data_IF_600548692313
#
_entry.id   IF_600548692313
#
_cell.length_a   1.000
_cell.length_b   1.000
_cell.length_c   1.000
_cell.angle_alpha   90.00
_cell.angle_beta   90.00
_cell.angle_gamma   90.00
#
_symmetry.space_group_name_H-M   'P 1'
#
loop_
_entity.id
_entity.type
_entity.pdbx_description
1 polymer ?
#
# COMPACT_ATOMS: atom_id res chain seq x y z
N UNK A 1 -18.09 -4.64 -3.41
CA UNK A 1 -17.70 -3.74 -4.12
C UNK A 1 -15.95 -3.44 -4.29
N UNK A 2 -15.14 -4.53 -4.78
CA UNK A 2 -14.00 -4.54 -5.45
C UNK A 2 -13.37 -3.41 -5.71
N UNK A 3 -13.70 -3.06 -6.98
CA UNK A 3 -13.89 -1.16 -7.78
C UNK A 3 -13.93 -0.51 -7.03
N UNK A 4 -14.72 0.02 -6.07
CA UNK A 4 -14.74 1.11 -5.18
C UNK A 4 -13.29 1.34 -4.53
N UNK A 5 -12.99 0.39 -3.71
CA UNK A 5 -11.76 0.29 -2.83
C UNK A 5 -10.80 0.84 -3.90
N UNK A 6 -10.42 0.01 -5.07
CA UNK A 6 -9.54 0.53 -6.25
C UNK A 6 -10.03 1.60 -6.68
N UNK A 7 -10.76 2.35 -7.06
CA UNK A 7 -10.91 4.16 -6.89
C UNK A 7 -9.95 4.93 -5.56
N UNK A 8 -10.64 4.42 -4.58
CA UNK A 8 -10.39 5.25 -3.12
C UNK A 8 -8.81 5.24 -3.58
N UNK A 9 -7.80 4.11 -3.33
CA UNK A 9 -6.53 3.83 -3.08
C UNK A 9 -5.84 4.37 -4.11
N UNK A 10 -5.97 4.37 -5.82
CA UNK A 10 -5.90 5.07 -6.90
C UNK A 10 -6.02 6.42 -6.28
N UNK A 11 -6.64 7.13 -5.69
CA UNK A 11 -6.94 8.55 -5.49
C UNK A 11 -7.48 9.46 -6.69
N UNK A 12 -8.29 8.29 -7.50
CA UNK A 12 -8.71 8.65 -9.02
C UNK A 12 -10.24 10.10 -8.75
N UNK A 13 -10.91 10.00 -7.85
CA UNK A 13 -11.77 10.24 -7.37
C UNK A 13 -11.88 11.13 -6.18
N UNK A 14 -12.50 12.32 -5.96
CA UNK A 14 -12.38 12.86 -4.10
C UNK A 14 -13.14 12.09 -3.41
N UNK A 15 -12.51 11.63 -2.01
CA UNK A 15 -12.80 11.11 -1.17
C UNK A 15 -14.59 11.35 -0.71
N UNK A 16 -14.69 12.48 -0.73
CA UNK A 16 -16.33 12.79 -0.62
C UNK A 16 -17.32 11.57 -1.70
N UNK A 17 -17.25 12.26 -2.89
CA UNK A 17 -17.57 11.36 -4.17
C UNK A 17 -17.42 9.71 -3.91
N UNK A 18 -16.72 9.14 -3.43
CA UNK A 18 -16.12 7.87 -3.17
C UNK A 18 -17.37 7.63 -2.20
N UNK A 19 -17.30 8.15 -0.78
CA UNK A 19 -18.17 8.14 0.51
C UNK A 19 -19.44 8.11 -0.07
N UNK A 20 -19.95 9.19 -0.95
CA UNK A 20 -21.12 8.84 -1.19
C UNK A 20 -21.54 7.87 -1.77
N UNK A 21 -21.00 7.91 -2.47
CA UNK A 21 -21.09 6.50 -3.55
C UNK A 21 -21.15 4.48 -2.93
N UNK A 22 -20.20 4.21 -1.98
CA UNK A 22 -20.14 3.32 -0.94
C UNK A 22 -21.80 3.58 0.20
N UNK A 23 -21.92 4.88 0.65
CA UNK A 23 -23.01 4.85 1.62
C UNK A 23 -24.65 4.61 0.65
N UNK A 24 -24.28 5.04 -0.84
CA UNK A 24 -25.56 4.92 -1.50
C UNK A 24 -25.63 3.26 -1.57
N UNK A 25 -24.57 2.22 -2.13
CA UNK A 25 -24.79 1.10 -2.36
C UNK A 25 -25.04 0.46 -1.04
N UNK A 26 -24.39 1.12 -0.17
CA UNK A 26 -25.00 0.44 1.11
C UNK A 26 -26.87 0.36 1.69
N UNK A 27 -26.98 1.97 1.04
CA UNK A 27 -28.60 1.92 1.28
C UNK A 27 -28.34 2.82 3.12
N UNK A 28 -27.08 3.65 2.64
CA UNK A 28 -26.97 4.19 3.98
C UNK A 28 -26.38 6.05 3.37
N UNK A 29 -27.71 6.33 2.20
CA UNK A 29 -27.13 7.73 1.59
C UNK A 29 -27.17 8.58 2.80
N UNK A 30 -28.48 8.61 3.71
CA UNK A 30 -28.13 10.15 4.80
C UNK A 30 -26.26 9.78 5.69
N UNK A 31 -26.10 8.69 5.60
CA UNK A 31 -24.21 8.42 6.40
C UNK A 31 -23.32 8.48 6.19
N UNK A 32 -23.33 9.38 4.17
CA UNK A 32 -21.45 9.07 3.80
C UNK A 32 -21.12 10.03 4.60
N UNK A 33 -21.04 10.55 5.52
CA UNK A 33 -20.35 11.44 6.55
C UNK A 33 -19.90 10.61 7.33
N UNK A 34 -20.21 9.91 7.93
CA UNK A 34 -20.03 8.62 8.65
C UNK A 34 -19.08 7.79 7.92
N UNK A 35 -19.53 7.20 6.75
CA UNK A 35 -18.71 6.42 5.53
C UNK A 35 -17.21 7.38 5.26
N UNK A 36 -17.31 8.55 4.93
CA UNK A 36 -15.98 9.74 5.10
C UNK A 36 -15.36 9.34 6.02
N UNK A 37 -15.74 10.21 7.30
CA UNK A 37 -14.96 9.68 8.55
C UNK A 37 -13.99 8.34 9.06
N UNK A 38 -15.05 7.23 8.48
CA UNK A 38 -14.37 6.13 8.57
C UNK A 38 -13.32 5.73 7.80
N UNK A 39 -13.45 6.61 6.15
CA UNK A 39 -12.13 6.51 5.17
C UNK A 39 -10.85 6.75 5.76
N UNK A 40 -11.32 8.32 5.84
CA UNK A 40 -9.83 8.76 6.27
C UNK A 40 -9.39 8.51 8.28
N UNK A 41 -10.00 7.76 8.98
CA UNK A 41 -9.82 7.89 10.10
C UNK A 41 -9.33 5.99 10.79
N UNK A 42 -9.36 5.04 9.61
CA UNK A 42 -9.06 3.71 9.13
C UNK A 42 -7.55 3.66 10.27
N UNK A 43 -6.51 5.11 9.36
CA UNK A 43 -5.48 4.39 10.32
C UNK A 43 -5.13 4.49 11.63
N UNK A 44 -5.83 5.14 11.98
CA UNK A 44 -6.32 4.85 13.62
C UNK A 44 -6.24 4.08 14.04
N UNK A 45 -7.04 2.73 13.53
CA UNK A 45 -6.99 1.39 13.97
C UNK A 45 -6.44 0.39 13.41
N UNK A 46 -5.57 0.58 13.02
CA UNK A 46 -4.19 -0.01 12.37
C UNK A 46 -3.21 -0.84 13.95
N UNK A 47 -2.92 -1.86 13.57
CA UNK A 47 -1.54 -2.53 14.10
C UNK A 47 -0.72 -2.79 13.43
N UNK A 48 0.74 -3.01 13.74
CA UNK A 48 2.09 -2.82 13.37
C UNK A 48 1.72 -4.64 12.84
N UNK A 49 2.26 -4.99 11.91
CA UNK A 49 2.52 -6.95 11.58
C UNK A 49 3.98 -7.12 12.52
N UNK A 50 4.50 -7.92 12.56
CA UNK A 50 5.37 -8.61 13.48
C UNK A 50 6.40 -8.76 12.55
N UNK A 51 5.92 -8.46 11.24
CA UNK A 51 6.97 -8.35 10.15
C UNK A 51 7.57 -6.30 10.33
N UNK A 52 7.06 -5.90 10.84
CA UNK A 52 7.61 -4.17 11.17
C UNK A 52 8.98 -4.71 12.03
N UNK A 53 8.92 -5.69 12.88
CA UNK A 53 10.15 -6.10 13.55
C UNK A 53 11.71 -5.90 12.82
N UNK A 54 11.55 -6.68 11.92
CA UNK A 54 12.31 -6.53 11.02
C UNK A 54 13.17 -5.37 9.86
N UNK A 55 12.37 -4.58 9.85
CA UNK A 55 13.07 -3.35 9.38
C UNK A 55 14.12 -2.69 9.98
N UNK A 56 14.45 -2.43 10.94
CA UNK A 56 15.36 -2.24 11.55
C UNK A 56 16.90 -3.36 11.44
N UNK A 57 16.00 -4.42 11.53
CA UNK A 57 17.44 -5.33 11.54
C UNK A 57 18.16 -5.43 9.73
N UNK A 58 17.09 -5.19 8.89
CA UNK A 58 17.14 -5.43 7.69
C UNK A 58 18.14 -3.80 6.76
N UNK A 59 17.77 -3.33 7.78
CA UNK A 59 18.80 -1.50 7.57
C UNK A 59 20.18 -1.60 8.47
N UNK A 60 20.12 -2.79 9.06
CA UNK A 60 21.37 -2.65 9.78
C UNK A 60 22.01 -3.39 8.92
N UNK A 61 21.88 -4.41 7.85
CA UNK A 61 22.28 -5.50 6.95
C UNK A 61 22.28 -4.45 6.16
N UNK A 62 22.39 -3.26 5.76
CA UNK A 62 22.69 -2.46 4.88
C UNK A 62 22.15 -2.65 3.36
N UNK A 63 20.61 -3.52 3.82
CA UNK A 63 19.44 -3.45 2.88
C UNK A 63 18.91 -2.20 2.54
N UNK A 64 18.54 -1.74 1.13
CA UNK A 64 17.76 -1.39 0.72
C UNK A 64 16.25 -1.05 1.14
N UNK A 65 15.43 -0.85 1.63
CA UNK A 65 14.01 -0.89 1.84
C UNK A 65 13.09 0.13 1.51
N UNK A 66 12.11 -0.38 0.50
CA UNK A 66 11.00 0.77 -0.06
C UNK A 66 9.63 -0.12 0.34
N UNK A 67 8.91 0.84 0.30
CA UNK A 67 6.75 0.56 0.17
C UNK A 67 6.54 0.63 -0.97
N UNK A 68 6.00 -0.42 -1.57
CA UNK A 68 5.24 -0.28 -2.42
C UNK A 68 3.70 -0.35 -2.60
N UNK A 69 2.84 0.35 -2.29
CA UNK A 69 1.08 0.37 -1.48
C UNK A 69 0.53 1.00 -2.38
N UNK A 70 -0.69 -0.33 -2.44
CA UNK A 70 -2.13 0.61 -3.11
C UNK A 70 -2.58 1.48 -1.82
N UNK A 71 -2.54 2.45 -1.26
CA UNK A 71 -2.86 3.11 -0.14
C UNK A 71 -3.73 4.52 -1.03
N UNK A 72 -4.88 5.19 -0.15
CA UNK A 72 -5.28 6.74 -0.57
C UNK A 72 -4.55 7.37 0.26
N UNK A 73 -4.64 8.78 -0.22
CA UNK A 73 -3.99 9.85 0.33
C UNK A 73 -5.10 10.90 0.98
N UNK A 74 -5.35 11.16 2.38
CA UNK A 74 -4.22 11.55 2.74
C UNK A 74 -4.26 10.69 4.13
N UNK A 75 -4.63 9.31 4.02
CA UNK A 75 -4.61 8.42 5.31
C UNK A 75 -2.99 8.05 5.41
N UNK A 76 -2.26 7.43 4.08
CA UNK A 76 -0.50 7.36 4.01
C UNK A 76 0.17 7.90 4.65
N UNK A 77 0.04 9.41 4.65
CA UNK A 77 0.61 10.39 5.63
C UNK A 77 -0.02 10.24 6.92
N UNK A 78 -0.77 10.13 7.10
CA UNK A 78 -1.35 9.81 8.36
C UNK A 78 -0.43 8.67 9.05
N UNK A 79 -0.30 7.40 8.51
CA UNK A 79 0.12 5.67 8.93
C UNK A 79 0.90 5.81 8.86
N UNK A 80 2.43 6.77 8.42
CA UNK A 80 3.58 7.77 8.18
C UNK A 80 3.46 8.16 9.87
N UNK A 81 2.84 9.15 10.16
CA UNK A 81 3.26 9.76 11.31
C UNK A 81 2.49 8.86 12.60
N UNK A 82 1.39 7.86 12.54
CA UNK A 82 1.70 7.17 13.64
C UNK A 82 2.37 6.13 13.87
N UNK A 83 3.11 5.58 12.52
CA UNK A 83 3.71 4.81 12.67
C UNK A 83 5.39 5.36 12.08
N UNK A 84 6.31 5.93 12.85
CA UNK A 84 7.49 6.07 12.65
C UNK A 84 8.57 5.69 12.25
N UNK A 85 8.62 4.33 12.56
CA UNK A 85 9.44 3.25 11.50
C UNK A 85 9.06 3.39 10.33
N UNK A 86 8.49 3.36 9.72
CA UNK A 86 8.06 3.48 8.10
C UNK A 86 8.87 4.82 7.50
N UNK A 87 8.79 6.00 8.06
CA UNK A 87 9.49 6.78 7.57
C UNK A 87 11.41 7.32 8.13
N UNK A 88 11.43 6.22 9.49
CA UNK A 88 12.74 6.05 9.50
C UNK A 88 13.66 5.06 8.89
N UNK A 89 12.74 3.84 8.22
CA UNK A 89 13.68 2.99 7.63
C UNK A 89 13.74 2.19 6.57
N UNK A 90 12.58 2.99 6.00
CA UNK A 90 12.53 3.69 4.45
C UNK A 90 13.22 4.06 3.65
N UNK A 91 13.72 3.58 2.38
CA UNK A 91 14.39 4.44 1.41
C UNK A 91 13.69 4.91 0.74
N UNK A 92 12.36 4.88 0.81
CA UNK A 92 11.34 5.65 -0.28
C UNK A 92 9.80 5.07 -0.05
N UNK A 93 8.86 5.40 -0.95
CA UNK A 93 7.75 4.64 -0.84
C UNK A 93 6.99 5.04 -2.28
N UNK A 94 6.05 4.44 -3.02
CA UNK A 94 5.39 4.60 -4.04
C UNK A 94 4.15 4.29 -3.83
N UNK A 95 3.17 5.23 -3.74
CA UNK A 95 2.09 4.77 -2.75
C UNK A 95 0.57 5.65 -4.37
N UNK A 96 0.26 4.00 -4.47
CA UNK A 96 -0.89 4.43 -5.67
C UNK A 96 -1.75 5.57 -6.14
N UNK A 97 -2.39 6.47 -4.91
CA UNK A 97 -2.95 7.32 -4.78
C UNK A 97 -2.24 8.52 -5.37
N UNK A 98 -0.53 8.35 -5.83
CA UNK A 98 -0.22 9.78 -6.26
C UNK A 98 0.25 9.43 -7.10
N UNK A 99 0.78 7.68 -7.80
CA UNK A 99 0.67 7.39 -9.50
C UNK A 99 -0.63 7.11 -10.08
N UNK A 100 -1.62 7.30 -9.66
CA UNK A 100 -2.66 7.17 -10.06
C UNK A 100 -2.85 5.07 -11.04
N UNK A 101 -2.14 4.70 -9.99
CA UNK A 101 -1.36 3.77 -10.70
C UNK A 101 -1.45 2.50 -9.34
N UNK A 102 -2.04 0.93 -9.67
CA UNK A 102 -2.05 0.79 -8.25
C UNK A 102 -1.40 -0.74 -8.91
N UNK A 103 -1.33 -2.07 -7.66
CA UNK A 103 -1.03 -2.99 -7.85
C UNK A 103 -2.35 -4.23 -7.91
N UNK A 104 -1.95 -4.67 -8.91
CA UNK A 104 -1.14 -5.56 -9.76
C UNK A 104 -0.90 -5.24 -11.01
N UNK A 105 -0.89 -3.94 -11.79
CA UNK A 105 -0.86 -3.46 -12.67
C UNK A 105 0.73 -3.58 -13.05
N UNK A 106 1.47 -4.29 -14.16
CA UNK A 106 3.34 -3.70 -14.25
C UNK A 106 3.38 -2.50 -14.33
N UNK A 107 2.80 -1.65 -14.11
CA UNK A 107 3.07 0.01 -14.78
C UNK A 107 3.53 0.32 -13.59
N UNK A 108 2.91 -0.02 -12.17
CA UNK A 108 3.51 0.91 -10.72
C UNK A 108 4.72 0.12 -10.54
N UNK A 109 5.71 -1.23 -10.75
CA UNK A 109 6.63 -2.34 -10.54
C UNK A 109 7.47 -1.41 -11.44
N UNK A 110 7.10 -0.86 -12.84
CA UNK A 110 8.17 -0.37 -13.79
C UNK A 110 8.36 1.21 -13.10
N UNK A 111 7.55 1.86 -12.60
CA UNK A 111 7.78 3.29 -11.63
C UNK A 111 8.84 3.23 -10.85
N UNK A 112 8.50 2.11 -10.10
CA UNK A 112 9.38 1.58 -8.43
C UNK A 112 10.30 1.21 -8.94
N UNK A 113 10.82 0.55 -10.05
CA UNK A 113 12.42 -0.18 -10.48
C UNK A 113 12.84 1.31 -11.31
N UNK A 114 12.15 2.80 -12.08
CA UNK A 114 12.64 3.75 -12.58
C UNK A 114 13.13 4.33 -11.50
N UNK A 115 12.18 4.53 -10.32
CA UNK A 115 12.29 5.70 -9.59
C UNK A 115 13.76 5.85 -8.16
N UNK A 116 13.35 4.13 -8.40
CA UNK A 116 15.11 4.20 -7.14
C UNK A 116 15.84 3.20 -7.86
N UNK A 117 16.09 3.02 -9.08
CA UNK A 117 17.09 2.46 -9.62
C UNK A 117 17.08 0.48 -9.46
N UNK A 118 15.83 0.20 -8.92
CA UNK A 118 15.92 -1.17 -8.41
C UNK A 118 16.23 -2.35 -9.88
N UNK A 119 17.01 -3.08 -9.44
CA UNK A 119 17.03 -4.68 -10.12
C UNK A 119 15.89 -5.48 -10.19
N UNK A 120 15.04 -6.46 -10.52
CA UNK A 120 13.95 -7.42 -10.20
C UNK A 120 14.80 -8.34 -9.81
N UNK A 121 15.79 -8.92 -10.08
CA UNK A 121 16.52 -10.34 -9.67
C UNK A 121 17.07 -9.98 -8.47
N UNK A 122 17.69 -8.63 -8.11
CA UNK A 122 18.19 -8.55 -6.63
C UNK A 122 17.23 -7.53 -6.10
N UNK A 123 16.28 -7.70 -5.79
CA UNK A 123 15.15 -7.26 -5.09
C UNK A 123 14.15 -8.36 -4.65
N UNK A 124 13.61 -8.48 -3.34
CA UNK A 124 12.49 -9.49 -2.94
C UNK A 124 11.47 -8.32 -2.92
N UNK A 125 10.12 -9.34 -3.57
CA UNK A 125 8.81 -8.30 -3.14
C UNK A 125 8.53 -9.25 -2.27
N UNK A 126 7.64 -8.67 -1.05
CA UNK A 126 6.76 -9.16 -0.28
C UNK A 126 5.33 -8.35 -0.52
N UNK A 127 4.53 -9.77 -0.23
CA UNK A 127 3.00 -8.90 -0.75
C UNK A 127 1.80 -10.36 -0.38
N UNK A 128 0.84 -10.08 0.42
CA UNK A 128 -0.31 -10.75 0.92
C UNK A 128 -0.84 -11.42 -0.17
N UNK A 129 -0.98 -10.27 -1.51
CA UNK A 129 -2.13 -10.57 -2.16
C UNK A 129 -1.32 -11.34 -3.71
N UNK A 130 -1.85 -12.35 -3.41
CA UNK A 130 -1.17 -13.40 -4.84
C UNK A 130 -1.27 -13.01 -6.06
N UNK A 131 -2.18 -12.11 -6.75
CA UNK A 131 -2.08 -11.39 -7.73
C UNK A 131 -0.63 -10.00 -7.85
N UNK A 132 -0.44 -9.42 -6.55
CA UNK A 132 0.83 -8.32 -6.65
C UNK A 132 1.59 -9.63 -6.88
N UNK A 133 1.94 -10.72 -6.31
CA UNK A 133 3.34 -11.68 -5.98
C UNK A 133 3.26 -12.15 -7.40
N UNK A 134 2.29 -12.58 -8.09
CA UNK A 134 2.70 -13.21 -9.50
C UNK A 134 2.94 -12.16 -10.63
N UNK A 135 2.47 -11.19 -10.22
CA UNK A 135 3.18 -9.76 -11.21
C UNK A 135 4.23 -9.30 -11.41
N UNK A 136 4.80 -9.20 -10.10
CA UNK A 136 6.51 -9.00 -9.76
C UNK A 136 7.08 -10.34 -10.14
N UNK A 137 6.76 -10.98 -9.71
CA UNK A 137 7.70 -13.04 -10.27
C UNK A 137 8.05 -12.88 -11.73
N UNK A 138 6.37 -12.24 -12.51
CA UNK A 138 6.54 -12.23 -14.09
C UNK A 138 7.41 -11.36 -14.67
N UNK A 139 7.58 -10.13 -13.84
CA UNK A 139 8.56 -9.09 -13.99
C UNK A 139 10.26 -9.26 -13.40
N UNK A 140 10.86 -10.74 -12.91
CA UNK A 140 11.21 -10.85 -12.40
C UNK A 140 12.06 -11.03 -11.02
N UNK A 141 11.47 -9.78 -10.34
CA UNK A 141 11.56 -9.86 -8.82
C UNK A 141 11.53 -11.32 -7.88
N UNK A 142 12.56 -11.18 -7.42
CA UNK A 142 12.44 -12.62 -6.32
C UNK A 142 10.97 -12.21 -5.51
N UNK A 143 10.33 -13.43 -5.17
CA UNK A 143 9.47 -12.33 -4.32
C UNK A 143 8.94 -13.93 -3.23
N UNK A 144 8.25 -13.28 -2.49
CA UNK A 144 7.79 -13.78 -1.17
C UNK A 144 6.11 -13.58 -0.98
N UNK A 145 5.35 -14.37 -1.12
CA UNK A 145 3.81 -14.44 -0.45
C UNK A 145 3.63 -14.72 0.43
N UNK A 146 3.36 -13.37 1.62
CA UNK A 146 3.48 -13.24 2.71
C UNK A 146 1.77 -13.89 3.41
N UNK A 147 1.92 -14.72 3.98
CA UNK A 147 0.35 -15.77 4.39
C UNK A 147 0.25 -14.97 6.25
N UNK A 148 1.01 -13.99 6.61
CA UNK A 148 0.95 -13.99 7.96
C UNK A 148 1.55 -14.61 9.04
N UNK A 149 2.24 -15.37 8.50
CA UNK A 149 3.04 -16.34 9.46
C UNK A 149 4.43 -15.97 9.65
N UNK A 150 5.29 -15.29 10.85
CA UNK A 150 6.41 -14.74 10.92
C UNK A 150 7.64 -15.28 10.87
N UNK A 151 7.88 -15.95 9.66
CA UNK A 151 8.98 -16.98 8.95
C UNK A 151 9.79 -16.01 8.13
N UNK A 152 10.58 -15.29 8.33
CA UNK A 152 11.33 -14.99 7.36
C UNK A 152 12.60 -15.81 7.25
#
# INVERSE_FOLDING_TARGET
PKHMWSAFDLGREPNEAIARRIAAEAGLEGAWEQVMHVLLHFPEVLHPLPLMGCLRELKAQGKRLFALTNYPEPSFTETCRRFPALTKYLDGALVSAREKVGKPDPAIFHLLMERFGLSPQNTLFVDDALPNVQTAASLGFRTWHYAGDDRL
#
